data_IF_200203190852
#
_entry.id   IF_200203190852
#
_cell.length_a   1.000
_cell.length_b   1.000
_cell.length_c   1.000
_cell.angle_alpha   90.00
_cell.angle_beta   90.00
_cell.angle_gamma   90.00
#
_symmetry.space_group_name_H-M   'P 1'
#
loop_
_entity.id
_entity.type
_entity.pdbx_description
1 polymer ?
#
# COMPACT_ATOMS: atom_id res chain seq x y z
N UNK A 1 -18.61 -21.64 14.74
CA UNK A 1 -19.06 -20.04 13.94
C UNK A 1 -17.80 -19.86 12.96
N UNK A 2 -18.17 -19.78 11.67
CA UNK A 2 -17.35 -19.85 10.79
C UNK A 2 -17.15 -18.45 10.87
N UNK A 3 -15.67 -18.24 11.11
CA UNK A 3 -15.59 -16.47 11.37
C UNK A 3 -15.08 -15.95 9.85
N UNK A 4 -16.12 -15.14 9.29
CA UNK A 4 -16.33 -14.21 8.07
C UNK A 4 -14.66 -13.38 8.11
N UNK A 5 -13.66 -14.10 8.12
CA UNK A 5 -12.11 -13.52 7.66
C UNK A 5 -12.60 -12.54 6.57
N UNK A 6 -12.13 -10.88 7.23
CA UNK A 6 -12.08 -9.77 6.45
C UNK A 6 -11.02 -8.99 6.68
N UNK A 7 -10.15 -8.65 5.64
CA UNK A 7 -9.51 -7.40 5.74
C UNK A 7 -9.87 -6.39 5.13
N UNK A 8 -9.75 -4.95 5.78
CA UNK A 8 -10.48 -3.96 5.35
C UNK A 8 -8.90 -2.74 4.93
N UNK A 9 -9.27 -2.27 4.14
CA UNK A 9 -8.02 -1.01 3.47
C UNK A 9 -8.56 0.28 3.24
N UNK A 10 -7.77 1.29 3.92
CA UNK A 10 -8.17 2.91 3.74
C UNK A 10 -6.97 3.69 3.64
N UNK A 11 -6.92 4.73 2.81
CA UNK A 11 -6.13 5.81 2.81
C UNK A 11 -5.99 7.34 3.10
N UNK A 12 -5.54 7.22 3.98
CA UNK A 12 -5.76 9.08 4.43
C UNK A 12 -4.89 10.12 3.21
N UNK A 13 -4.32 9.39 2.19
CA UNK A 13 -3.93 9.95 1.44
C UNK A 13 -2.79 9.49 0.53
N UNK A 14 -1.67 9.79 -0.68
CA UNK A 14 -1.24 8.95 -1.48
C UNK A 14 -0.28 9.52 -2.47
N UNK A 15 1.15 9.54 -2.49
CA UNK A 15 1.73 10.19 -3.37
C UNK A 15 2.94 11.35 -2.93
N UNK A 16 3.55 12.13 -3.41
CA UNK A 16 4.75 12.41 -3.17
C UNK A 16 4.57 13.54 -1.89
N UNK A 17 3.42 14.08 -1.48
CA UNK A 17 3.63 15.31 -0.47
C UNK A 17 2.93 14.09 1.07
N UNK A 18 2.73 12.92 0.91
CA UNK A 18 2.59 12.21 2.14
C UNK A 18 1.68 11.10 1.65
N UNK A 19 1.99 9.97 2.45
CA UNK A 19 1.37 8.48 2.66
C UNK A 19 0.83 8.30 3.43
N UNK A 20 -0.34 7.49 4.40
CA UNK A 20 -0.81 6.95 5.22
C UNK A 20 -1.94 6.00 4.67
N UNK A 21 -1.69 4.83 5.19
CA UNK A 21 -2.62 3.30 4.78
C UNK A 21 -3.02 2.89 6.14
N UNK A 22 -4.46 2.43 6.49
CA UNK A 22 -4.78 1.97 7.31
C UNK A 22 -5.75 0.34 6.76
N UNK A 23 -4.82 -0.46 8.21
CA UNK A 23 -5.34 -1.90 7.25
C UNK A 23 -5.74 -2.36 8.82
N UNK A 24 -6.68 -3.21 8.44
CA UNK A 24 -8.05 -3.71 9.79
C UNK A 24 -8.28 -5.07 9.32
N UNK A 25 -8.15 -5.91 10.19
CA UNK A 25 -8.97 -7.08 10.20
C UNK A 25 -10.51 -7.27 11.11
N UNK A 26 -10.41 -5.70 11.90
CA UNK A 26 -11.87 -6.16 12.81
C UNK A 26 -11.49 -5.81 13.83
N UNK A 27 -10.34 -6.40 14.45
CA UNK A 27 -9.69 -6.08 15.69
C UNK A 27 -9.07 -5.46 15.72
N UNK A 28 -7.64 -5.07 15.02
CA UNK A 28 -6.08 -5.05 15.07
C UNK A 28 -6.66 -3.80 13.89
N UNK A 29 -6.15 -2.13 14.14
CA UNK A 29 -5.92 -1.77 12.75
C UNK A 29 -4.26 -1.01 12.88
N UNK A 30 -3.37 -1.42 11.72
CA UNK A 30 -2.42 -0.93 11.48
C UNK A 30 -2.25 0.31 10.38
N UNK A 31 -1.67 1.01 11.17
CA UNK A 31 -0.87 2.37 9.58
C UNK A 31 0.60 1.98 9.30
N UNK A 32 -0.42 2.01 8.07
CA UNK A 32 1.81 2.09 7.07
C UNK A 32 1.93 3.37 6.97
N UNK A 33 3.19 3.76 7.26
CA UNK A 33 3.68 5.08 6.95
C UNK A 33 2.59 5.85 7.80
N UNK A 34 3.29 7.31 7.97
CA UNK A 34 2.68 8.42 8.03
C UNK A 34 3.22 9.40 7.54
N UNK A 35 3.02 10.03 6.63
CA UNK A 35 4.25 10.85 5.65
C UNK A 35 3.50 12.61 6.39
N UNK A 36 2.20 12.16 6.91
CA UNK A 36 1.58 13.85 7.09
C UNK A 36 1.65 14.37 8.59
N UNK A 37 1.08 15.93 8.89
CA UNK A 37 1.56 15.99 10.24
C UNK A 37 0.62 15.27 11.16
N UNK A 38 0.66 15.59 12.31
CA UNK A 38 -0.18 14.90 13.27
C UNK A 38 -1.70 15.63 12.86
N UNK A 39 -1.13 17.30 13.12
CA UNK A 39 -2.25 18.04 12.36
C UNK A 39 -3.40 17.43 11.09
N UNK A 40 -2.28 17.03 10.40
CA UNK A 40 -3.58 16.44 8.87
C UNK A 40 -3.95 14.93 9.36
N UNK A 41 -3.69 14.09 9.98
CA UNK A 41 -3.52 12.94 10.48
C UNK A 41 -4.72 13.18 11.76
N UNK A 42 -5.12 13.86 11.90
CA UNK A 42 -5.97 14.09 13.13
C UNK A 42 -7.50 15.00 12.23
N UNK A 43 -7.35 15.57 10.65
CA UNK A 43 -7.60 16.33 10.16
C UNK A 43 -8.78 14.78 9.16
N UNK A 44 -8.18 14.33 8.92
CA UNK A 44 -8.10 13.03 7.84
C UNK A 44 -9.01 11.80 8.37
N UNK A 45 -8.69 11.44 9.35
CA UNK A 45 -8.97 10.28 10.46
C UNK A 45 -10.61 9.96 10.90
N UNK A 46 -11.23 10.98 10.95
CA UNK A 46 -12.62 11.16 10.92
C UNK A 46 -13.38 10.86 9.85
N UNK A 47 -12.92 11.05 8.78
CA UNK A 47 -14.20 10.22 7.66
C UNK A 47 -13.90 8.59 7.77
N UNK A 48 -12.78 8.47 8.01
CA UNK A 48 -12.87 6.90 8.12
C UNK A 48 -13.59 6.32 9.66
N UNK A 49 -13.94 6.40 10.57
CA UNK A 49 -14.94 6.78 11.79
C UNK A 49 -13.28 5.81 12.53
N UNK A 50 -12.29 6.45 12.90
CA UNK A 50 -10.91 6.39 13.17
C UNK A 50 -10.13 7.25 14.55
N UNK A 51 -10.17 6.86 15.33
CA UNK A 51 -9.52 7.51 16.39
C UNK A 51 -8.32 7.13 16.81
N UNK A 52 -7.29 8.20 17.03
CA UNK A 52 -5.82 7.87 16.82
C UNK A 52 -5.19 6.15 17.59
N UNK A 53 -5.89 6.49 18.69
CA UNK A 53 -5.93 5.34 19.80
C UNK A 53 -6.84 3.90 19.32
N UNK A 54 -6.98 3.92 18.42
CA UNK A 54 -7.71 2.68 17.43
C UNK A 54 -6.39 2.02 16.92
N UNK A 55 -5.51 2.62 16.49
CA UNK A 55 -3.88 2.52 16.05
C UNK A 55 -2.98 1.33 16.37
N UNK A 56 -3.27 0.48 16.29
CA UNK A 56 -2.31 -0.55 17.61
C UNK A 56 -0.63 -0.66 16.66
N UNK A 57 -0.21 -0.29 15.92
CA UNK A 57 0.83 -0.21 15.45
C UNK A 57 1.41 0.97 14.01
N UNK A 58 2.30 1.67 14.08
CA UNK A 58 2.62 2.19 12.85
C UNK A 58 3.61 1.37 12.11
N UNK A 59 3.77 0.87 10.60
CA UNK A 59 4.59 0.17 9.71
C UNK A 59 5.17 1.27 9.04
N UNK A 60 6.49 1.01 9.07
CA UNK A 60 7.45 1.99 8.24
C UNK A 60 8.23 1.28 7.00
N UNK A 61 7.40 1.82 5.76
CA UNK A 61 8.28 1.36 4.45
C UNK A 61 9.88 1.41 4.48
N UNK A 62 9.82 2.84 4.76
CA UNK A 62 11.39 3.67 4.30
C UNK A 62 11.05 4.81 4.92
N UNK A 63 12.47 5.94 5.00
CA UNK A 63 12.89 6.35 5.70
C UNK A 63 12.35 8.12 4.62
N UNK A 64 12.21 8.08 3.75
CA UNK A 64 11.32 9.52 2.80
C UNK A 64 10.92 10.29 3.57
N UNK A 65 10.82 11.45 3.41
CA UNK A 65 9.81 12.22 4.05
C UNK A 65 8.44 12.08 3.99
N UNK A 66 7.77 11.58 2.86
CA UNK A 66 6.43 11.37 2.28
C UNK A 66 5.72 10.47 2.97
N UNK A 67 6.94 9.51 3.86
CA UNK A 67 6.56 8.69 4.48
C UNK A 67 6.44 8.17 5.59
N UNK A 68 7.68 8.72 6.36
CA UNK A 68 8.36 8.67 7.80
C UNK A 68 8.02 10.27 8.75
N UNK A 69 8.06 11.35 7.77
CA UNK A 69 7.76 12.72 8.85
C UNK A 69 7.10 12.83 10.13
N UNK A 70 5.82 12.38 9.84
CA UNK A 70 5.18 12.11 10.74
C UNK A 70 4.39 11.24 12.06
N UNK A 71 5.62 9.82 11.62
CA UNK A 71 5.67 8.81 12.71
C UNK A 71 6.34 9.21 13.54
N UNK A 72 7.12 9.74 13.93
CA UNK A 72 7.83 9.75 15.43
C UNK A 72 6.78 10.70 16.32
N UNK A 73 6.14 11.94 15.78
CA UNK A 73 5.40 12.98 16.58
C UNK A 73 3.67 12.32 16.67
N UNK A 74 3.43 11.30 16.03
CA UNK A 74 2.45 10.65 15.86
C UNK A 74 2.19 9.88 17.07
N UNK A 75 3.65 8.78 16.69
CA UNK A 75 3.65 7.74 17.91
C UNK A 75 3.60 8.07 19.43
N UNK A 76 4.87 9.15 19.51
CA UNK A 76 4.77 9.88 20.92
C UNK A 76 3.62 10.06 21.62
N UNK A 77 3.00 10.84 20.50
CA UNK A 77 1.39 11.86 21.13
C UNK A 77 0.40 10.77 21.58
N UNK A 78 0.38 9.52 20.82
CA UNK A 78 -0.71 8.37 21.36
C UNK A 78 -0.31 7.02 21.63
N UNK A 79 0.95 7.19 21.91
CA UNK A 79 2.33 6.05 22.49
C UNK A 79 1.54 4.56 21.42
N UNK A 80 1.84 4.91 20.66
CA UNK A 80 1.99 3.84 19.54
C UNK A 80 2.84 3.35 18.76
N UNK A 81 2.98 1.81 18.79
CA UNK A 81 4.59 1.25 19.15
C UNK A 81 4.55 1.32 17.58
N UNK A 82 5.93 1.45 16.93
CA UNK A 82 6.58 1.23 15.91
C UNK A 82 7.36 0.43 15.32
N UNK A 83 6.87 -0.05 13.79
CA UNK A 83 7.85 -1.52 13.33
C UNK A 83 8.97 -0.93 12.26
N UNK A 84 9.58 -0.83 12.26
CA UNK A 84 10.77 -0.37 11.04
C UNK A 84 11.69 -1.70 10.61
N UNK A 85 12.62 -1.20 9.53
CA UNK A 85 13.93 -1.86 9.93
C UNK A 85 14.75 -0.92 10.40
N UNK A 86 15.84 -1.48 10.02
CA UNK A 86 16.95 -0.83 10.97
C UNK A 86 17.81 0.38 10.23
N UNK A 87 17.70 0.23 8.64
CA UNK A 87 18.09 0.93 7.83
C UNK A 87 17.02 2.39 7.84
N UNK A 88 15.85 2.04 8.24
CA UNK A 88 15.08 3.30 8.26
C UNK A 88 15.32 4.10 9.99
N UNK A 89 15.41 3.24 10.73
CA UNK A 89 15.76 4.18 11.86
C UNK A 89 16.94 4.67 11.78
N UNK A 90 18.16 4.49 11.37
CA UNK A 90 19.50 4.95 11.39
C UNK A 90 19.18 6.50 10.69
N UNK A 91 17.83 6.56 9.87
CA UNK A 91 18.07 7.99 9.22
C UNK A 91 17.72 8.68 10.74
N UNK A 92 17.20 8.63 11.68
CA UNK A 92 16.90 9.51 12.88
C UNK A 92 15.61 10.47 12.87
N UNK A 93 15.01 10.05 11.48
CA UNK A 93 13.63 10.50 11.29
C UNK A 93 12.67 10.68 12.14
N UNK A 94 12.50 9.94 12.55
CA UNK A 94 11.28 9.27 13.59
C UNK A 94 12.17 10.02 15.24
N UNK A 95 12.82 10.82 15.56
CA UNK A 95 13.28 11.30 16.77
C UNK A 95 13.32 9.78 17.80
N UNK A 96 13.52 9.92 18.97
CA UNK A 96 13.17 8.91 20.37
C UNK A 96 11.22 8.54 19.89
N UNK A 97 11.49 7.19 19.88
CA UNK A 97 10.69 6.46 20.15
C UNK A 97 9.80 5.79 20.95
N UNK A 98 9.04 6.33 21.50
CA UNK A 98 7.92 4.96 23.05
C UNK A 98 8.46 3.70 22.79
N UNK A 99 7.77 3.18 22.35
CA UNK A 99 8.45 1.75 21.43
C UNK A 99 8.27 1.46 20.50
N UNK A 100 9.67 0.31 20.03
CA UNK A 100 10.44 0.07 18.54
C UNK A 100 10.20 -1.95 19.08
N UNK A 101 9.77 -1.57 17.36
CA UNK A 101 9.72 -3.79 16.96
C UNK A 101 10.89 -3.33 15.77
N UNK A 102 11.79 -4.01 15.85
CA UNK A 102 12.41 -4.45 14.66
C UNK A 102 12.23 -4.91 13.52
N UNK A 103 12.15 -4.77 12.28
CA UNK A 103 12.07 -5.82 11.19
C UNK A 103 13.27 -6.14 10.92
N UNK A 104 13.87 -7.85 10.76
CA UNK A 104 14.67 -8.04 10.87
C UNK A 104 14.55 -9.22 10.07
N UNK A 105 15.34 -9.73 8.68
CA UNK A 105 15.50 -10.63 8.17
C UNK A 105 14.39 -10.60 7.17
N UNK A 106 13.34 -9.54 7.11
CA UNK A 106 11.69 -9.83 6.52
C UNK A 106 11.15 -11.43 6.61
N UNK A 107 10.98 -11.75 7.63
CA UNK A 107 10.14 -12.83 8.86
C UNK A 107 9.18 -12.38 8.48
N UNK A 108 8.01 -13.21 8.57
CA UNK A 108 6.95 -12.57 9.10
C UNK A 108 6.80 -12.64 10.23
N UNK A 109 5.71 -11.26 10.99
CA UNK A 109 5.39 -10.89 12.51
C UNK A 109 3.96 -10.79 12.35
N UNK A 110 3.80 -10.56 13.90
CA UNK A 110 2.20 -9.96 14.33
C UNK A 110 1.90 -9.07 14.81
N UNK A 111 0.85 -8.38 14.29
CA UNK A 111 0.37 -7.23 15.35
C UNK A 111 -1.10 -7.38 15.74
N UNK A 112 -1.03 -7.77 17.26
CA UNK A 112 -2.03 -8.86 17.83
C UNK A 112 -2.83 -10.20 16.86
N UNK A 113 -3.62 -9.84 16.15
CA UNK A 113 -3.89 -11.17 15.45
C UNK A 113 -3.85 -10.79 13.79
N UNK A 114 -3.39 -9.63 13.10
CA UNK A 114 -3.40 -9.56 11.99
C UNK A 114 -1.48 -10.06 11.47
N UNK A 115 -1.35 -10.89 10.85
CA UNK A 115 -0.11 -11.18 10.60
C UNK A 115 0.52 -10.36 9.36
N UNK A 116 1.63 -9.76 9.16
CA UNK A 116 2.43 -8.86 8.38
C UNK A 116 3.59 -9.62 8.08
N UNK A 117 3.72 -10.46 6.84
CA UNK A 117 5.16 -10.53 5.85
C UNK A 117 5.64 -9.05 5.18
N UNK A 118 6.67 -8.86 5.60
CA UNK A 118 7.70 -7.39 4.92
C UNK A 118 8.35 -8.56 3.64
N UNK A 119 8.56 -7.41 2.49
CA UNK A 119 8.84 -7.80 1.61
C UNK A 119 9.84 -6.75 1.07
N UNK A 120 11.35 -7.24 1.01
CA UNK A 120 11.95 -6.54 0.25
C UNK A 120 12.62 -5.98 -0.81
N UNK A 121 12.36 -4.52 -1.09
CA UNK A 121 11.58 -3.80 -2.68
C UNK A 121 13.26 -3.11 -3.18
N UNK A 122 13.36 -3.14 -4.22
CA UNK A 122 13.98 -2.55 -4.98
C UNK A 122 13.65 -0.35 -4.61
N UNK A 123 14.42 0.45 -3.78
CA UNK A 123 13.88 1.13 -4.51
C UNK A 123 15.18 2.24 -3.50
N UNK A 124 15.23 3.22 -3.87
CA UNK A 124 16.47 4.41 -3.12
C UNK A 124 16.64 4.89 -1.86
N UNK A 125 16.54 3.73 -1.10
CA UNK A 125 16.49 3.79 0.96
C UNK A 125 17.29 3.20 1.34
N UNK A 126 17.14 3.47 2.86
CA UNK A 126 18.65 2.25 3.07
C UNK A 126 17.93 0.83 3.22
N UNK A 127 17.23 0.42 3.82
CA UNK A 127 16.44 -0.66 3.63
C UNK A 127 14.81 -1.04 3.59
N UNK A 128 14.54 -0.49 2.28
CA UNK A 128 13.24 -0.26 2.09
C UNK A 128 12.45 -1.44 1.87
N UNK A 129 10.88 -1.78 2.61
CA UNK A 129 10.39 -2.74 2.85
C UNK A 129 8.68 -2.59 2.31
N UNK A 130 8.19 -3.34 2.15
CA UNK A 130 6.51 -3.54 1.44
C UNK A 130 6.23 -4.07 2.50
N UNK A 131 4.33 -4.39 2.56
CA UNK A 131 3.89 -5.23 3.39
C UNK A 131 3.07 -6.38 2.81
N UNK A 132 2.72 -7.26 3.04
CA UNK A 132 1.65 -8.60 2.58
C UNK A 132 1.04 -8.53 4.26
N UNK A 133 -0.39 -8.64 4.22
CA UNK A 133 -1.52 -8.36 5.42
C UNK A 133 -1.80 -9.97 5.03
N UNK A 134 -2.22 -10.73 6.05
CA UNK A 134 -2.50 -11.81 5.82
C UNK A 134 -3.66 -11.59 7.24
N UNK A 135 -4.82 -12.61 6.98
CA UNK A 135 -5.71 -12.90 8.13
C UNK A 135 -6.79 -13.92 7.47
N UNK A 136 -6.39 -15.35 8.09
CA UNK A 136 -6.43 -16.80 7.41
C UNK A 136 -6.58 -17.21 6.37
N UNK A 137 -6.96 -16.90 5.47
CA UNK A 137 -6.48 -17.36 3.98
C UNK A 137 -6.47 -16.25 2.89
N UNK A 138 -6.88 -14.95 3.60
CA UNK A 138 -7.18 -13.96 2.99
C UNK A 138 -5.57 -12.74 3.12
N UNK A 139 -5.43 -12.22 1.76
CA UNK A 139 -3.83 -11.66 1.75
C UNK A 139 -4.57 -10.31 1.26
N UNK A 140 -3.44 -9.57 1.83
CA UNK A 140 -3.46 -8.32 1.22
C UNK A 140 -2.17 -7.40 0.59
N UNK A 141 -1.78 -7.11 -0.10
CA UNK A 141 -0.18 -6.27 -0.70
C UNK A 141 -0.52 -4.91 -0.92
N UNK A 142 0.39 -4.32 -0.18
CA UNK A 142 0.74 -2.81 -0.17
C UNK A 142 2.03 -2.78 -0.91
N UNK A 143 2.03 -2.59 -2.24
CA UNK A 143 3.44 -1.86 -2.94
C UNK A 143 3.56 -0.72 -3.44
N UNK A 144 4.26 0.04 -3.22
CA UNK A 144 4.08 1.56 -2.81
C UNK A 144 6.04 1.65 -3.09
N UNK A 145 6.49 2.79 -3.82
CA UNK A 145 7.46 3.25 -4.04
C UNK A 145 8.52 1.80 -4.03
N UNK A 146 8.63 1.22 -5.09
CA UNK A 146 9.69 0.08 -5.78
C UNK A 146 9.92 0.58 -7.33
N UNK A 147 11.17 0.58 -7.56
CA UNK A 147 11.55 1.02 -8.75
C UNK A 147 11.72 -0.12 -9.98
N UNK A 148 11.11 -1.45 -9.35
CA UNK A 148 11.10 -2.32 -10.04
C UNK A 148 10.57 -3.75 -9.40
N UNK A 149 10.12 -4.69 -10.04
CA UNK A 149 9.56 -6.06 -9.45
C UNK A 149 10.63 -6.96 -9.39
N UNK A 150 10.51 -8.18 -8.66
CA UNK A 150 11.43 -9.18 -8.71
C UNK A 150 10.68 -10.43 -8.72
N UNK A 151 11.06 -11.25 -9.29
CA UNK A 151 10.39 -12.91 -9.16
C UNK A 151 10.00 -13.49 -7.64
N UNK A 152 11.06 -12.59 -6.82
CA UNK A 152 10.41 -12.94 -5.33
C UNK A 152 9.71 -12.65 -4.86
N UNK A 153 9.38 -10.80 -5.38
CA UNK A 153 8.26 -10.38 -5.01
C UNK A 153 6.93 -11.05 -5.66
N UNK A 154 6.98 -11.30 -7.15
CA UNK A 154 5.69 -12.13 -7.70
C UNK A 154 5.18 -13.34 -7.45
N UNK A 155 6.73 -14.05 -6.41
CA UNK A 155 6.02 -15.34 -5.75
C UNK A 155 5.34 -15.07 -4.53
N UNK A 156 5.54 -14.32 -3.82
CA UNK A 156 5.38 -13.42 -2.51
C UNK A 156 3.79 -13.21 -2.88
N UNK A 157 3.58 -12.84 -4.09
CA UNK A 157 2.05 -12.16 -4.38
C UNK A 157 0.83 -12.98 -4.16
N UNK A 158 1.79 -14.89 -4.67
CA UNK A 158 0.38 -15.59 -4.68
C UNK A 158 0.24 -16.47 -3.66
N UNK A 159 -1.26 -16.74 -3.34
CA UNK A 159 -2.63 -16.11 -3.56
C UNK A 159 -2.97 -14.55 -3.29
N UNK A 160 -2.98 -13.68 -3.63
CA UNK A 160 -3.34 -12.05 -3.24
C UNK A 160 -4.91 -12.11 -3.65
N UNK A 161 -5.91 -11.42 -2.63
CA UNK A 161 -7.21 -10.94 -2.73
C UNK A 161 -7.03 -9.49 -3.05
N UNK A 162 -6.24 -8.75 -2.56
CA UNK A 162 -5.83 -7.32 -2.58
C UNK A 162 -4.61 -6.81 -3.03
N UNK A 163 -4.41 -5.52 -3.93
CA UNK A 163 -3.28 -5.13 -4.08
C UNK A 163 -3.62 -3.83 -4.07
N UNK A 164 -2.78 -2.90 -3.28
CA UNK A 164 -1.95 -1.81 -3.57
C UNK A 164 -0.85 -1.21 -4.17
N UNK A 165 -1.25 -0.79 -5.41
CA UNK A 165 -0.24 -1.08 -6.37
C UNK A 165 0.53 0.20 -7.01
N UNK A 166 1.82 0.45 -6.74
CA UNK A 166 1.95 1.54 -7.16
C UNK A 166 1.96 1.87 -8.92
N UNK A 167 1.60 2.89 -9.56
CA UNK A 167 1.24 3.26 -10.96
C UNK A 167 1.76 4.81 -10.60
N UNK A 168 3.12 4.90 -10.40
CA UNK A 168 4.29 6.59 -11.04
C UNK A 168 3.55 7.07 -11.30
N UNK A 169 4.18 6.68 -12.68
CA UNK A 169 4.35 7.45 -13.85
C UNK A 169 3.87 6.90 -14.96
N UNK A 170 3.00 7.70 -16.09
CA UNK A 170 3.54 7.39 -17.59
C UNK A 170 4.69 7.65 -17.94
N UNK A 171 5.36 6.53 -18.91
CA UNK A 171 6.46 6.88 -19.78
C UNK A 171 6.70 7.95 -20.63
N UNK A 172 5.94 7.88 -21.48
CA UNK A 172 5.66 9.32 -22.30
C UNK A 172 5.18 10.98 -21.40
N UNK A 173 4.83 11.09 -20.64
CA UNK A 173 4.27 11.54 -19.33
C UNK A 173 5.47 12.30 -19.22
N UNK A 174 6.63 11.20 -18.33
CA UNK A 174 7.67 11.53 -17.57
C UNK A 174 8.62 11.76 -19.07
N UNK A 175 8.81 11.57 -19.53
CA UNK A 175 10.25 11.86 -20.63
C UNK A 175 9.78 12.76 -20.97
N UNK A 176 8.27 13.58 -21.55
CA UNK A 176 8.07 15.02 -22.30
C UNK A 176 8.33 16.33 -21.32
N UNK A 177 7.83 15.67 -19.81
CA UNK A 177 7.45 16.42 -19.01
C UNK A 177 8.77 17.73 -18.41
N UNK A 178 7.91 17.80 -17.47
CA UNK A 178 8.57 19.60 -17.18
C UNK A 178 9.98 18.79 -16.11
N UNK A 179 9.72 17.52 -15.62
CA UNK A 179 11.20 17.55 -14.46
C UNK A 179 12.66 17.23 -15.35
N UNK A 180 13.83 18.26 -14.60
CA UNK A 180 15.09 18.41 -15.33
C UNK A 180 15.31 16.31 -15.41
N UNK A 181 16.06 16.23 -16.39
CA UNK A 181 16.75 15.18 -17.21
C UNK A 181 17.13 13.89 -15.90
N UNK A 182 18.22 14.38 -14.82
CA UNK A 182 18.53 13.63 -13.71
C UNK A 182 17.61 12.93 -12.76
N UNK A 183 16.38 14.18 -12.40
CA UNK A 183 15.22 13.58 -11.93
C UNK A 183 14.66 12.20 -12.44
N UNK A 184 14.19 12.40 -13.81
CA UNK A 184 13.53 12.02 -14.59
C UNK A 184 14.30 10.45 -14.87
N UNK A 185 15.75 10.49 -15.24
CA UNK A 185 16.32 9.03 -14.96
C UNK A 185 16.29 7.97 -13.36
N UNK A 186 16.71 8.94 -12.36
CA UNK A 186 16.14 8.59 -11.45
C UNK A 186 14.53 8.04 -10.81
N UNK A 187 13.47 8.52 -11.21
CA UNK A 187 12.28 8.62 -11.21
C UNK A 187 11.79 6.91 -12.31
N UNK A 188 12.39 6.99 -13.08
CA UNK A 188 12.48 5.62 -14.10
C UNK A 188 13.25 4.51 -13.93
N UNK A 189 14.66 4.83 -13.04
CA UNK A 189 15.42 3.99 -12.30
C UNK A 189 14.88 2.86 -12.08
N UNK A 190 15.86 1.90 -11.58
CA UNK A 190 15.48 0.20 -10.99
C UNK A 190 15.24 0.65 -9.52
N UNK A 191 15.64 1.60 -9.02
CA UNK A 191 15.51 2.21 -7.92
C UNK A 191 14.70 3.43 -7.24
N UNK A 192 14.01 3.86 -8.93
CA UNK A 192 13.08 4.76 -8.37
C UNK A 192 11.70 4.50 -7.74
N UNK A 193 10.63 4.45 -9.23
CA UNK A 193 9.43 4.17 -8.85
C UNK A 193 8.68 3.56 -10.10
N UNK A 194 7.75 2.54 -10.06
CA UNK A 194 6.98 2.06 -11.20
C UNK A 194 6.35 2.88 -11.84
N UNK A 195 6.27 2.71 -13.06
CA UNK A 195 5.92 3.35 -14.54
C UNK A 195 4.18 1.96 -14.59
N UNK A 196 3.42 3.03 -15.30
CA UNK A 196 1.75 2.45 -15.60
C UNK A 196 2.05 0.78 -16.11
N UNK A 197 2.79 0.57 -16.97
CA UNK A 197 3.84 -0.31 -17.65
C UNK A 197 3.75 -1.52 -16.94
N UNK A 198 4.66 -1.29 -16.15
CA UNK A 198 5.56 -2.44 -15.42
C UNK A 198 4.56 -2.60 -14.60
N UNK A 199 3.94 -1.81 -13.42
CA UNK A 199 2.43 -2.44 -12.91
C UNK A 199 1.28 -2.76 -13.08
N UNK A 200 1.18 -2.94 -14.75
CA UNK A 200 0.32 -4.01 -15.70
C UNK A 200 1.47 -5.27 -15.53
N UNK A 201 2.61 -5.27 -16.38
CA UNK A 201 3.58 -6.15 -16.27
C UNK A 201 3.73 -7.13 -15.15
N UNK A 202 3.24 -6.62 -13.57
CA UNK A 202 3.23 -7.13 -12.39
C UNK A 202 2.18 -7.91 -12.19
N UNK A 203 1.06 -7.25 -12.32
CA UNK A 203 -0.03 -7.86 -12.87
C UNK A 203 -0.35 -8.94 -13.56
N UNK A 204 0.12 -9.09 -14.19
CA UNK A 204 0.68 -9.93 -15.60
C UNK A 204 1.00 -10.99 -15.23
N UNK A 205 2.17 -11.24 -14.37
CA UNK A 205 2.72 -12.14 -13.77
C UNK A 205 2.42 -12.63 -12.79
N UNK A 206 0.94 -12.43 -12.27
CA UNK A 206 0.78 -12.82 -10.47
C UNK A 206 -0.36 -13.73 -11.07
N UNK A 207 -0.41 -14.62 -10.24
CA UNK A 207 -1.75 -15.08 -9.94
C UNK A 207 -3.05 -14.84 -9.46
N UNK A 208 -3.71 -13.93 -10.26
CA UNK A 208 -5.03 -13.42 -10.18
C UNK A 208 -6.39 -14.11 -9.65
N UNK A 209 -6.56 -15.41 -9.96
CA UNK A 209 -7.99 -15.85 -9.39
C UNK A 209 -8.58 -15.71 -8.16
N UNK A 210 -7.71 -15.15 -7.45
CA UNK A 210 -8.47 -14.57 -6.30
C UNK A 210 -8.90 -13.20 -5.78
N UNK A 211 -8.26 -12.40 -7.25
CA UNK A 211 -8.07 -11.18 -6.96
C UNK A 211 -9.54 -10.32 -6.84
N UNK A 212 -9.76 -9.48 -5.80
CA UNK A 212 -11.02 -8.77 -5.27
C UNK A 212 -10.67 -7.31 -5.54
N UNK A 213 -9.45 -6.84 -5.54
CA UNK A 213 -9.38 -5.38 -5.12
C UNK A 213 -8.37 -5.03 -5.74
N UNK A 214 -8.19 -4.01 -6.77
CA UNK A 214 -6.74 -3.62 -7.46
C UNK A 214 -6.95 -1.85 -6.94
N UNK A 215 -6.10 -1.34 -6.09
CA UNK A 215 -6.18 0.16 -6.10
C UNK A 215 -4.51 0.78 -6.42
N UNK A 216 -4.69 1.24 -7.23
CA UNK A 216 -3.50 2.33 -7.94
C UNK A 216 -2.83 3.36 -6.63
N UNK A 217 -1.88 3.21 -6.48
CA UNK A 217 -1.22 4.12 -5.58
C UNK A 217 0.16 5.35 -5.88
N UNK A 218 0.19 6.21 -4.94
CA UNK A 218 1.29 6.74 -5.22
C UNK A 218 1.72 7.38 -6.86
N UNK A 219 0.67 8.06 -7.32
CA UNK A 219 1.02 8.66 -8.98
C UNK A 219 1.38 9.82 -8.72
N UNK A 220 2.50 10.36 -9.41
CA UNK A 220 2.67 11.19 -10.02
C UNK A 220 1.81 12.58 -10.30
N UNK A 221 1.70 13.97 -9.39
CA UNK A 221 0.81 14.58 -9.72
C UNK A 221 1.14 15.45 -11.10
N UNK A 222 2.27 15.16 -11.75
CA UNK A 222 3.06 15.65 -13.00
C UNK A 222 2.86 14.61 -13.89
N UNK A 223 3.12 13.63 -13.93
CA UNK A 223 3.51 12.63 -15.10
C UNK A 223 2.26 11.31 -14.78
N UNK A 224 1.36 11.57 -14.39
CA UNK A 224 0.39 10.47 -14.31
C UNK A 224 -1.07 11.27 -14.82
N UNK A 225 -1.85 10.74 -14.84
CA UNK A 225 -3.11 10.89 -14.84
C UNK A 225 -4.28 10.14 -14.38
N UNK A 226 -5.02 10.34 -13.22
CA UNK A 226 -5.79 8.87 -12.68
C UNK A 226 -6.24 8.26 -13.45
N UNK A 227 -7.20 9.17 -14.94
CA UNK A 227 -8.13 8.54 -15.72
C UNK A 227 -7.15 7.71 -16.88
N UNK A 228 -6.26 7.90 -17.09
CA UNK A 228 -5.08 6.74 -17.89
C UNK A 228 -4.79 6.15 -17.45
N UNK A 229 -4.61 5.84 -15.85
CA UNK A 229 -4.42 4.44 -15.01
C UNK A 229 -5.10 3.55 -15.10
N UNK A 230 -6.62 4.77 -14.44
CA UNK A 230 -7.51 3.51 -14.41
C UNK A 230 -8.33 3.01 -15.81
N UNK A 231 -8.30 3.57 -16.87
CA UNK A 231 -8.41 2.11 -18.16
C UNK A 231 -7.39 1.84 -18.83
N UNK A 232 -6.08 1.95 -18.52
CA UNK A 232 -5.04 1.02 -18.49
C UNK A 232 -5.16 -0.39 -17.49
N UNK A 233 -5.62 -0.35 -16.17
CA UNK A 233 -5.87 -0.98 -14.97
C UNK A 233 -6.99 -2.23 -15.42
N UNK A 234 -8.23 -1.29 -16.43
CA UNK A 234 -9.09 -1.83 -16.14
C UNK A 234 -9.09 -2.97 -17.07
N UNK A 235 -8.43 -2.57 -18.60
CA UNK A 235 -8.16 -3.25 -19.62
C UNK A 235 -7.33 -4.37 -18.92
N UNK A 236 -6.05 -4.20 -18.47
CA UNK A 236 -5.38 -5.42 -17.82
C UNK A 236 -6.16 -6.20 -17.53
N UNK A 237 -6.71 -6.30 -16.81
CA UNK A 237 -7.54 -6.92 -15.80
C UNK A 237 -8.81 -7.45 -16.51
N UNK A 238 -9.19 -7.10 -17.28
CA UNK A 238 -10.58 -6.99 -18.48
C UNK A 238 -11.76 -6.89 -16.88
N UNK A 239 -11.65 -5.66 -16.68
CA UNK A 239 -12.20 -5.05 -15.20
C UNK A 239 -13.41 -3.51 -15.91
N UNK A 240 -14.51 -3.85 -15.11
CA UNK A 240 -15.46 -2.70 -15.87
C UNK A 240 -14.26 -1.62 -14.93
N UNK A 241 -14.30 -0.18 -15.67
CA UNK A 241 -13.48 1.00 -15.52
C UNK A 241 -13.89 1.35 -13.66
N UNK A 242 -14.51 0.74 -13.42
CA UNK A 242 -15.79 1.22 -11.93
C UNK A 242 -15.12 0.69 -10.54
N UNK A 243 -14.66 -0.48 -11.23
CA UNK A 243 -13.77 -1.40 -10.38
C UNK A 243 -12.36 -1.28 -9.56
N UNK A 244 -11.84 -0.57 -10.99
CA UNK A 244 -10.41 -0.06 -10.35
C UNK A 244 -10.77 1.37 -9.77
N UNK A 245 -9.67 1.48 -8.43
CA UNK A 245 -9.65 2.47 -7.56
C UNK A 245 -8.90 3.23 -7.62
N UNK A 246 -8.43 4.43 -7.15
CA UNK A 246 -7.54 4.88 -7.19
C UNK A 246 -7.03 5.80 -5.84
N UNK A 247 -6.20 5.46 -5.13
CA UNK A 247 -5.74 6.59 -4.37
C UNK A 247 -4.96 7.80 -3.92
N UNK A 248 -6.18 8.97 -4.31
CA UNK A 248 -5.46 10.22 -4.42
C UNK A 248 -4.57 10.76 -3.09
N UNK A 249 -3.78 11.98 -3.40
CA UNK A 249 -2.95 12.60 -2.61
C UNK A 249 -3.77 13.01 -1.39
N UNK A 250 -4.47 13.69 -1.62
CA UNK A 250 -5.41 14.51 -0.31
C UNK A 250 -6.51 14.18 0.15
N UNK A 251 -6.89 13.09 -0.61
CA UNK A 251 -8.24 12.42 -0.33
C UNK A 251 -7.66 10.85 -0.05
N UNK A 252 -7.03 10.05 -0.71
CA UNK A 252 -6.89 8.69 0.09
C UNK A 252 -8.08 8.19 -0.93
N UNK A 253 -8.53 6.88 -0.20
CA UNK A 253 -9.90 6.30 -0.35
C UNK A 253 -10.48 5.96 0.88
N UNK A 254 -11.68 5.87 0.82
CA UNK A 254 -12.47 5.00 2.20
C UNK A 254 -12.39 3.91 2.52
N UNK A 255 -12.84 2.88 3.37
CA UNK A 255 -12.72 1.71 4.01
C UNK A 255 -13.42 0.35 2.33
N UNK A 256 -12.23 -0.31 1.65
CA UNK A 256 -12.28 -1.27 0.98
C UNK A 256 -12.34 -2.73 1.91
N UNK A 257 -13.15 -3.46 1.51
CA UNK A 257 -12.75 -4.69 1.99
C UNK A 257 -12.86 -5.77 1.27
N UNK A 258 -11.96 -6.75 1.51
CA UNK A 258 -11.80 -7.85 0.68
C UNK A 258 -12.40 -9.06 1.83
N UNK A 259 -12.90 -10.42 1.14
CA UNK A 259 -13.42 -11.11 2.00
C UNK A 259 -13.74 -12.42 1.56
N UNK A 260 -13.20 -13.76 2.49
CA UNK A 260 -13.62 -14.50 1.68
C UNK A 260 -14.87 -15.17 1.00
N UNK A 261 -14.70 -15.43 -0.23
CA UNK A 261 -15.90 -15.27 -0.91
C UNK A 261 -16.43 -17.04 -0.15
N UNK A 262 -18.24 -16.88 -0.21
CA UNK A 262 -18.84 -18.12 0.42
C UNK A 262 -19.19 -18.77 -1.26
N UNK A 263 -18.30 -19.95 -1.34
CA UNK A 263 -18.58 -20.94 -2.20
C UNK A 263 -19.92 -21.22 -2.68
N UNK A 264 -21.18 -20.53 -2.09
CA UNK A 264 -22.69 -20.90 -2.22
C UNK A 264 -23.18 -19.73 -3.01
N UNK A 265 -22.44 -18.35 -3.19
CA UNK A 265 -23.08 -17.44 -3.85
C UNK A 265 -22.90 -17.70 -4.95
N UNK A 266 -21.73 -18.45 -5.95
CA UNK A 266 -21.32 -18.09 -7.07
C UNK A 266 -22.20 -19.21 -8.18
N UNK A 267 -22.56 -20.01 -7.02
CA UNK A 267 -23.69 -21.53 -7.85
C UNK A 267 -24.94 -20.99 -8.11
N UNK A 268 -25.74 -19.93 -7.93
CA UNK A 268 -26.62 -19.40 -7.71
C UNK A 268 -26.87 -18.52 -8.78
N UNK A 269 -25.87 -17.78 -9.51
CA UNK A 269 -25.42 -16.88 -10.13
C UNK A 269 -25.74 -17.35 -11.60
N UNK A 270 -24.68 -18.43 -11.83
CA UNK A 270 -25.05 -19.47 -13.14
C UNK A 270 -26.09 -19.98 -13.35
N UNK A 271 -27.13 -20.34 -12.38
CA UNK A 271 -28.50 -21.03 -12.96
C UNK A 271 -29.10 -19.97 -12.99
N UNK A 272 -29.31 -18.97 -12.96
CA UNK A 272 -30.49 -17.79 -13.74
C UNK A 272 -30.13 -17.38 -14.59
N UNK A 273 -29.06 -18.08 -15.54
CA UNK A 273 -28.52 -17.12 -17.03
C UNK A 273 -28.82 -18.34 -17.60
N UNK A 274 -28.90 -19.97 -17.71
CA UNK A 274 -29.60 -20.76 -18.51
C UNK A 274 -30.75 -21.29 -18.78
#
# INVERSE_FOLDING_TARGET
MESNAQLKVASLGSGSKGNATLVSNGEVTVMVDCGFTVKEVLKRLPRLNVEPQQIDAILVTHEHQDHISGVGALSRKFSIPVWATRGSLLSGKCGNLPEVNLIEGFDSFSVGSLSVTPLSVPHDAREPCQFVFSECDLRLAILTDLGCFTPKIVEQLKPCHGILLECNHDEDMLWNGPYPERLKQRVAGRMGHMSNRQAIELLQQMDRSLLQLVIATHLSEQNNCSKLVSELLAEALGWPLQRVKIAEQDKGFDWQTISLRDSNLDKQSVAQSA
#
